data_IF_222871330659
#
_entry.id   IF_222871330659
#
_cell.length_a   1.000
_cell.length_b   1.000
_cell.length_c   1.000
_cell.angle_alpha   90.00
_cell.angle_beta   90.00
_cell.angle_gamma   90.00
#
_symmetry.space_group_name_H-M   'P 1'
#
loop_
_entity.id
_entity.type
_entity.pdbx_description
1 polymer ?
#
# COMPACT_ATOMS: atom_id res chain seq x y z
N UNK A 1 8.23 -7.84 -10.72
CA UNK A 1 7.35 -6.87 -9.70
C UNK A 1 8.50 -5.11 -9.14
N UNK A 2 7.78 -4.38 -9.63
CA UNK A 2 8.56 -3.08 -9.42
C UNK A 2 7.55 -2.74 -7.42
N UNK A 3 8.63 -2.49 -7.01
CA UNK A 3 8.65 -1.73 -5.28
C UNK A 3 8.54 -0.47 -5.58
N UNK A 4 7.49 0.03 -5.47
CA UNK A 4 7.51 1.82 -5.33
C UNK A 4 7.09 2.20 -3.71
N UNK A 5 7.78 3.40 -3.21
CA UNK A 5 7.55 3.63 -1.95
C UNK A 5 6.61 4.88 -2.13
N UNK A 6 5.26 5.03 -0.94
CA UNK A 6 3.97 5.94 -0.78
C UNK A 6 3.93 5.83 -0.16
N UNK A 7 2.90 6.82 0.21
CA UNK A 7 1.87 7.39 1.56
C UNK A 7 0.82 7.11 1.41
N UNK A 8 0.26 6.17 2.81
CA UNK A 8 -1.06 6.40 2.73
C UNK A 8 -2.17 7.29 2.70
N UNK A 9 -3.24 7.22 2.39
CA UNK A 9 -3.85 8.45 2.25
C UNK A 9 -5.08 8.38 2.98
N UNK A 10 -5.46 7.29 2.59
CA UNK A 10 -6.53 6.88 3.59
C UNK A 10 -6.93 5.20 3.66
N UNK A 11 -7.89 4.90 4.29
CA UNK A 11 -7.90 3.61 4.72
C UNK A 11 -9.25 3.22 4.13
N UNK A 12 -9.95 2.20 3.49
CA UNK A 12 -11.74 2.30 3.38
C UNK A 12 -11.51 0.97 3.88
N UNK A 13 -13.10 0.88 4.12
CA UNK A 13 -13.89 -0.65 4.86
C UNK A 13 -13.41 -1.78 4.30
N UNK A 14 -13.49 -1.88 3.27
CA UNK A 14 -13.06 -3.31 2.70
C UNK A 14 -12.00 -3.55 2.69
N UNK A 15 -10.83 -3.32 3.40
CA UNK A 15 -9.15 -3.79 3.98
C UNK A 15 -8.30 -3.19 2.50
N UNK A 16 -9.06 -2.16 1.82
CA UNK A 16 -8.30 -1.54 0.84
C UNK A 16 -7.74 0.08 1.47
N UNK A 17 -6.24 0.22 0.90
CA UNK A 17 -5.84 1.08 1.45
C UNK A 17 -5.71 2.07 -0.20
N UNK A 18 -5.95 3.52 0.68
CA UNK A 18 -5.46 4.27 -0.75
C UNK A 18 -3.47 5.02 -0.68
N UNK A 19 -3.34 4.66 -1.54
CA UNK A 19 -1.81 4.97 -1.48
C UNK A 19 -1.32 6.22 -2.30
N UNK A 20 -1.07 6.67 -2.67
CA UNK A 20 0.00 7.77 -3.24
C UNK A 20 1.32 7.48 -3.42
N UNK A 21 1.93 7.73 -3.85
CA UNK A 21 3.09 6.92 -4.55
C UNK A 21 4.02 8.34 -4.65
N UNK A 22 4.83 8.54 -4.92
CA UNK A 22 5.65 9.96 -4.97
C UNK A 22 5.88 10.00 -6.49
N UNK A 23 5.30 9.33 -7.36
CA UNK A 23 5.18 9.98 -8.91
C UNK A 23 3.76 10.47 -8.73
N UNK A 24 2.90 10.68 -7.56
CA UNK A 24 1.65 11.40 -7.53
C UNK A 24 0.39 10.54 -8.04
N UNK A 25 0.50 8.99 -8.92
CA UNK A 25 0.04 8.56 -8.52
C UNK A 25 -0.58 7.65 -7.13
N UNK A 26 -2.66 8.00 -7.52
CA UNK A 26 -3.18 7.31 -6.43
C UNK A 26 -3.24 5.65 -7.20
N UNK A 27 -3.21 4.75 -5.51
CA UNK A 27 -3.18 3.16 -6.10
C UNK A 27 -3.80 2.49 -5.17
N UNK A 28 -4.99 1.71 -5.58
CA UNK A 28 -5.52 0.81 -4.51
C UNK A 28 -4.64 -0.17 -4.08
N UNK A 29 -4.18 -0.75 -2.68
CA UNK A 29 -3.12 -1.31 -2.43
C UNK A 29 -4.23 -2.12 -1.38
N UNK A 30 -3.72 -3.89 -1.62
CA UNK A 30 -4.22 -4.09 0.10
C UNK A 30 -3.05 -4.82 0.87
N UNK A 31 -3.82 -4.75 2.22
CA UNK A 31 -2.74 -5.87 2.83
C UNK A 31 -1.73 -6.63 2.54
N UNK A 32 -0.73 -7.10 2.72
CA UNK A 32 -0.20 -8.16 2.60
C UNK A 32 -0.76 -9.23 3.49
N UNK A 33 -0.94 -10.75 3.78
CA UNK A 33 -1.59 -11.59 4.44
C UNK A 33 -0.65 -11.75 5.71
N UNK A 34 0.65 -11.78 5.40
CA UNK A 34 2.09 -11.47 6.59
C UNK A 34 1.58 -10.11 7.37
N UNK A 35 1.30 -9.13 6.65
CA UNK A 35 1.17 -7.88 7.73
C UNK A 35 -0.46 -8.45 8.87
N UNK A 36 -1.39 -8.96 7.95
CA UNK A 36 -2.34 -9.51 8.86
C UNK A 36 -2.03 -10.31 10.11
N UNK A 37 -1.04 -11.51 9.79
CA UNK A 37 -0.70 -12.07 10.95
C UNK A 37 0.21 -11.10 12.06
N UNK A 38 0.72 -10.36 11.71
CA UNK A 38 1.76 -9.23 12.53
C UNK A 38 0.75 -8.34 13.05
N UNK A 39 -0.70 -8.43 12.77
CA UNK A 39 -1.33 -7.25 13.36
C UNK A 39 -0.86 -6.02 13.37
N UNK A 40 -0.06 -5.43 12.14
CA UNK A 40 0.46 -4.03 11.54
C UNK A 40 -1.12 -3.75 11.06
N UNK A 41 -1.05 -2.33 12.52
CA UNK A 41 -2.36 -1.19 11.85
C UNK A 41 -1.25 0.04 10.93
N UNK A 42 -2.20 0.00 9.68
CA UNK A 42 -1.83 1.04 8.89
C UNK A 42 -2.85 2.57 9.31
N UNK A 43 -2.07 3.52 8.98
CA UNK A 43 -2.99 4.69 9.75
C UNK A 43 -2.90 5.58 8.28
N UNK A 44 -3.70 6.45 8.00
CA UNK A 44 -3.47 7.56 6.79
C UNK A 44 -2.06 8.61 7.67
N UNK A 45 -1.29 9.07 6.61
CA UNK A 45 -0.27 9.13 6.61
C UNK A 45 1.27 8.64 7.31
N UNK A 46 0.81 7.57 6.96
CA UNK A 46 2.20 6.48 7.28
C UNK A 46 3.13 6.01 5.73
N UNK A 47 4.43 5.82 5.81
CA UNK A 47 5.19 5.71 4.36
C UNK A 47 5.13 4.07 4.42
N UNK A 48 4.72 3.59 3.42
CA UNK A 48 4.56 2.01 2.80
C UNK A 48 5.02 2.06 1.59
N UNK A 49 5.80 0.71 1.60
CA UNK A 49 6.38 0.08 0.29
C UNK A 49 5.17 -0.84 -0.18
N UNK A 50 4.66 -0.63 -1.42
CA UNK A 50 3.99 -1.11 -2.37
C UNK A 50 4.72 -2.43 -3.14
N UNK A 51 4.08 -3.11 -3.62
CA UNK A 51 4.86 -3.59 -4.65
C UNK A 51 3.59 -4.14 -5.80
N UNK A 52 4.19 -3.84 -6.78
CA UNK A 52 2.82 -3.72 -8.30
C UNK A 52 3.36 -4.76 -9.26
N UNK A 53 2.46 -5.33 -9.43
CA UNK A 53 2.64 -5.67 -10.91
C UNK A 53 2.80 -4.80 -12.23
N UNK A 54 4.08 -5.11 -13.77
CA UNK A 54 3.97 -4.68 -14.28
C UNK A 54 2.86 -4.38 -15.50
N UNK A 55 2.41 -5.43 -15.26
CA UNK A 55 0.63 -5.49 -15.88
C UNK A 55 -0.56 -4.54 -15.35
N UNK A 56 -0.43 -3.85 -13.90
CA UNK A 56 -1.44 -3.49 -13.52
C UNK A 56 -1.03 -2.08 -12.46
N UNK A 57 -1.07 -0.96 -12.77
CA UNK A 57 -0.36 0.56 -12.18
C UNK A 57 -1.54 0.75 -11.08
N UNK A 58 -2.66 0.05 -11.27
CA UNK A 58 -3.79 0.99 -10.29
C UNK A 58 -3.85 -0.01 -8.86
N UNK A 59 -3.46 -1.45 -8.98
CA UNK A 59 -3.52 -2.29 -8.24
C UNK A 59 -2.05 -2.83 -7.47
N UNK A 60 -1.89 -2.09 -5.88
CA UNK A 60 -0.51 -2.73 -5.03
C UNK A 60 -0.95 -3.81 -4.22
N UNK A 61 0.31 -4.52 -3.66
CA UNK A 61 0.35 -4.92 -2.25
C UNK A 61 0.92 -4.35 -1.46
N UNK A 62 0.86 -3.94 -0.10
CA UNK A 62 1.51 -3.80 0.95
C UNK A 62 2.78 -4.69 1.31
N UNK A 63 3.47 -4.76 1.13
CA UNK A 63 4.83 -5.37 1.53
C UNK A 63 5.33 -4.99 2.67
N UNK A 64 5.35 -3.93 3.01
CA UNK A 64 6.33 -3.25 4.44
C UNK A 64 5.64 -1.85 4.92
N UNK A 65 5.66 -1.34 5.90
CA UNK A 65 5.20 -0.10 6.44
C UNK A 65 6.67 0.03 6.94
N UNK A 66 7.24 1.29 6.59
CA UNK A 66 8.72 2.03 6.83
C UNK A 66 8.19 2.97 7.64
N UNK A 67 8.84 2.95 8.53
CA UNK A 67 8.96 4.28 9.75
C UNK A 67 9.19 6.03 9.68
#
# INVERSE_FOLDING_TARGET
MSRKTGIVIEALPSTNFRVRLDEGNEVLCHLAGKLRMYRIKILPGDKVTVEMSPYDEKRGRIVYRGK
#
